data_IF_254809478899
#
_entry.id   IF_254809478899
#
_cell.length_a   1.000
_cell.length_b   1.000
_cell.length_c   1.000
_cell.angle_alpha   90.00
_cell.angle_beta   90.00
_cell.angle_gamma   90.00
#
_symmetry.space_group_name_H-M   'P 1'
#
loop_
_entity.id
_entity.type
_entity.pdbx_description
1 polymer ?
#
# COMPACT_ATOMS: atom_id res chain seq x y z
N UNK A 1 5.63 -29.81 -14.97
CA UNK A 1 7.04 -30.58 -14.75
C UNK A 1 7.54 -29.81 -13.29
N UNK A 2 7.88 -30.97 -12.64
CA UNK A 2 7.89 -30.26 -11.36
C UNK A 2 9.20 -29.53 -11.40
N UNK A 3 10.49 -30.00 -11.91
CA UNK A 3 11.60 -29.12 -12.22
C UNK A 3 11.49 -27.73 -12.65
N UNK A 4 10.28 -27.14 -13.23
CA UNK A 4 9.97 -25.91 -13.97
C UNK A 4 9.89 -25.09 -12.17
N UNK A 5 8.85 -26.05 -11.90
CA UNK A 5 7.91 -25.63 -10.68
C UNK A 5 9.07 -25.08 -9.29
N UNK A 6 10.23 -26.08 -8.91
CA UNK A 6 11.70 -26.00 -8.29
C UNK A 6 12.04 -24.58 -8.38
N UNK A 7 13.00 -24.28 -10.19
CA UNK A 7 13.01 -23.41 -10.93
C UNK A 7 12.62 -22.01 -10.20
N UNK A 8 11.49 -22.32 -10.54
CA UNK A 8 10.12 -20.64 -10.28
C UNK A 8 9.93 -20.54 -8.83
N UNK A 9 10.31 -21.09 -8.08
CA UNK A 9 9.84 -21.06 -6.40
C UNK A 9 11.12 -20.87 -5.98
N UNK A 10 12.53 -20.97 -6.64
CA UNK A 10 13.85 -20.63 -6.27
C UNK A 10 14.17 -18.98 -6.29
N UNK A 11 14.38 -18.68 -7.72
CA UNK A 11 13.53 -17.62 -8.46
C UNK A 11 13.13 -16.44 -7.02
N UNK A 12 11.66 -16.91 -7.22
CA UNK A 12 11.00 -16.07 -6.44
C UNK A 12 10.90 -15.88 -5.38
N UNK A 13 11.50 -16.99 -4.24
CA UNK A 13 12.54 -16.83 -2.59
C UNK A 13 13.71 -16.00 -3.26
N UNK A 14 14.64 -16.36 -4.28
CA UNK A 14 15.63 -15.12 -4.03
C UNK A 14 15.44 -13.39 -4.38
N UNK A 15 14.62 -13.71 -5.01
CA UNK A 15 13.70 -11.88 -5.55
C UNK A 15 12.91 -11.34 -4.65
N UNK A 16 12.81 -12.01 -3.20
CA UNK A 16 11.83 -11.79 -2.01
C UNK A 16 13.04 -11.52 -1.28
N UNK A 17 14.17 -12.56 -1.01
CA UNK A 17 14.79 -12.57 0.44
C UNK A 17 16.08 -11.63 -0.21
N UNK A 18 16.95 -11.12 -1.50
CA UNK A 18 17.72 -10.45 -1.80
C UNK A 18 17.58 -8.93 -1.30
N UNK A 19 16.42 -8.82 -1.67
CA UNK A 19 15.90 -6.79 -1.11
C UNK A 19 16.18 -6.68 0.03
N UNK A 20 15.12 -7.62 1.05
CA UNK A 20 14.99 -8.06 2.28
C UNK A 20 16.23 -8.07 3.24
N UNK A 21 17.22 -8.86 2.60
CA UNK A 21 19.09 -8.44 3.37
C UNK A 21 19.76 -7.02 2.64
N UNK A 22 19.38 -6.97 1.37
CA UNK A 22 20.05 -5.65 0.97
C UNK A 22 19.36 -4.49 1.25
N UNK A 23 18.03 -4.23 1.45
CA UNK A 23 17.34 -2.48 2.12
C UNK A 23 16.99 -3.17 3.48
N UNK A 24 16.68 -3.76 4.54
CA UNK A 24 15.94 -4.17 5.57
C UNK A 24 17.01 -3.89 6.40
N UNK A 25 17.91 -2.70 6.46
CA UNK A 25 18.63 -2.92 7.47
C UNK A 25 19.41 -1.45 7.90
N UNK A 26 20.24 -1.12 8.11
CA UNK A 26 21.29 0.06 8.79
C UNK A 26 21.35 0.85 7.57
N UNK A 27 21.79 0.30 6.22
CA UNK A 27 21.86 0.81 5.06
C UNK A 27 20.48 1.75 4.30
N UNK A 28 19.47 1.38 4.83
CA UNK A 28 18.27 1.59 3.85
C UNK A 28 17.64 1.67 4.70
N UNK A 29 16.83 1.01 5.69
CA UNK A 29 15.39 1.18 6.52
C UNK A 29 15.97 1.85 7.57
N UNK A 30 17.14 1.64 8.20
CA UNK A 30 16.95 2.76 9.43
C UNK A 30 18.31 3.30 9.31
N UNK A 31 18.73 3.90 8.26
CA UNK A 31 19.83 4.87 7.84
C UNK A 31 19.55 6.17 8.39
N UNK A 32 20.65 6.72 9.38
CA UNK A 32 20.39 7.88 10.06
C UNK A 32 20.30 9.08 9.19
N UNK A 33 20.93 8.99 7.68
CA UNK A 33 20.53 10.02 7.14
C UNK A 33 19.46 10.21 6.14
N UNK A 34 19.07 9.43 6.49
CA UNK A 34 17.59 9.45 5.25
C UNK A 34 16.60 9.60 6.14
N UNK A 35 15.70 10.38 5.11
CA UNK A 35 14.37 11.05 6.00
C UNK A 35 13.61 9.88 5.80
N UNK A 36 12.60 10.25 7.34
CA UNK A 36 11.15 9.48 7.57
C UNK A 36 10.56 8.93 6.31
N UNK A 37 10.54 9.87 5.48
CA UNK A 37 9.80 9.56 4.05
C UNK A 37 10.54 8.18 3.43
N UNK A 38 11.48 8.40 2.95
CA UNK A 38 12.68 7.55 2.17
C UNK A 38 12.23 6.35 2.87
N UNK A 39 12.98 5.99 4.37
CA UNK A 39 12.82 4.91 5.00
C UNK A 39 11.55 4.02 5.02
N UNK A 40 10.08 5.34 5.40
CA UNK A 40 8.85 4.49 4.63
C UNK A 40 9.00 3.87 3.29
N UNK A 41 9.35 4.47 2.47
CA UNK A 41 9.02 3.53 1.27
C UNK A 41 9.63 1.77 1.05
N UNK A 42 11.29 2.28 1.78
CA UNK A 42 12.00 1.54 1.72
C UNK A 42 11.22 -0.10 2.31
N UNK A 43 11.04 0.62 3.70
CA UNK A 43 10.04 -0.64 4.45
C UNK A 43 9.03 -0.88 3.72
N UNK A 44 7.86 -0.21 3.10
CA UNK A 44 6.77 -0.70 2.47
C UNK A 44 7.15 -1.47 1.20
N UNK A 45 7.94 -0.88 -0.07
CA UNK A 45 8.56 -1.76 -0.86
C UNK A 45 8.81 -3.39 -0.32
N UNK A 46 10.09 -3.40 0.77
CA UNK A 46 10.40 -4.30 1.10
C UNK A 46 9.40 -5.80 1.75
N UNK A 47 8.66 -4.71 2.56
CA UNK A 47 7.10 -5.63 2.97
C UNK A 47 6.03 -6.32 1.67
N UNK A 48 6.19 -5.73 0.74
CA UNK A 48 5.31 -5.50 0.15
C UNK A 48 5.56 -7.22 -1.25
N UNK A 49 7.44 -7.53 -1.01
CA UNK A 49 7.68 -8.73 -2.07
C UNK A 49 7.16 -9.62 -1.25
N UNK A 50 6.23 -9.93 0.22
CA UNK A 50 6.43 -11.22 0.76
C UNK A 50 5.12 -11.64 0.38
N UNK A 51 3.96 -10.42 0.59
CA UNK A 51 2.48 -11.46 -0.36
C UNK A 51 2.73 -11.55 -2.08
N UNK A 52 3.53 -11.07 -2.25
CA UNK A 52 3.89 -11.31 -4.21
C UNK A 52 4.76 -12.55 -3.61
N UNK A 53 5.52 -13.04 -3.09
CA UNK A 53 6.30 -13.95 -2.67
C UNK A 53 5.04 -15.60 -2.75
N UNK A 54 3.94 -15.12 -1.60
CA UNK A 54 2.91 -15.83 -1.41
C UNK A 54 2.01 -16.21 -2.49
N UNK A 55 2.11 -14.90 -3.48
CA UNK A 55 1.01 -15.25 -4.36
C UNK A 55 1.48 -16.23 -5.48
N UNK A 56 2.75 -15.51 -5.54
CA UNK A 56 3.64 -16.19 -7.06
C UNK A 56 3.39 -18.10 -6.69
N UNK A 57 3.80 -18.41 -5.15
CA UNK A 57 4.08 -19.64 -4.66
C UNK A 57 2.85 -20.33 -4.65
N UNK A 58 1.61 -19.68 -4.64
CA UNK A 58 0.43 -20.21 -4.72
C UNK A 58 -0.01 -20.23 -6.19
N UNK A 59 0.43 -19.53 -6.95
CA UNK A 59 0.16 -20.03 -8.42
C UNK A 59 1.22 -20.98 -8.82
N UNK A 60 2.39 -21.17 -9.10
CA UNK A 60 3.35 -22.18 -8.86
C UNK A 60 2.88 -23.62 -8.51
N UNK A 61 2.13 -23.66 -7.61
CA UNK A 61 2.00 -25.05 -6.82
C UNK A 61 0.29 -25.33 -6.98
N UNK A 62 -0.52 -24.66 -6.64
CA UNK A 62 -2.18 -24.84 -6.97
C UNK A 62 -2.23 -24.35 -8.36
N UNK A 63 -3.06 -25.54 -8.98
CA UNK A 63 -4.16 -25.23 -9.71
C UNK A 63 -5.26 -24.31 -9.67
N UNK A 64 -5.12 -23.06 -10.42
CA UNK A 64 -5.89 -22.10 -9.60
C UNK A 64 -7.10 -22.04 -11.31
N UNK A 65 -6.86 -22.32 -12.44
CA UNK A 65 -7.40 -22.23 -13.07
C UNK A 65 -8.93 -23.24 -12.50
N UNK A 66 -9.04 -24.22 -11.72
CA UNK A 66 -10.49 -24.85 -10.81
C UNK A 66 -10.82 -23.62 -10.30
N UNK A 67 -10.30 -22.54 -9.95
CA UNK A 67 -11.39 -21.70 -9.38
C UNK A 67 -12.50 -20.94 -10.18
N UNK A 68 -13.62 -20.40 -10.05
CA UNK A 68 -14.71 -19.80 -10.79
C UNK A 68 -13.84 -18.53 -11.44
N UNK A 69 -13.27 -17.59 -10.68
CA UNK A 69 -12.73 -16.40 -11.45
C UNK A 69 -11.39 -16.16 -11.11
N UNK A 70 -10.31 -17.22 -11.67
CA UNK A 70 -9.04 -16.75 -10.92
C UNK A 70 -8.01 -16.17 -11.00
N UNK A 71 -8.33 -15.29 -12.31
CA UNK A 71 -7.37 -14.47 -12.78
C UNK A 71 -7.94 -12.67 -11.98
N UNK A 72 -9.09 -12.93 -11.99
CA UNK A 72 -9.57 -11.36 -10.84
C UNK A 72 -9.07 -11.86 -9.52
N UNK A 73 -9.66 -12.97 -9.06
CA UNK A 73 -8.82 -13.68 -7.29
C UNK A 73 -7.57 -13.07 -7.35
N UNK A 74 -6.42 -13.40 -8.11
CA UNK A 74 -5.05 -13.18 -7.83
C UNK A 74 -5.08 -11.93 -8.09
N UNK A 75 -5.51 -10.78 -8.68
CA UNK A 75 -5.58 -9.70 -9.17
C UNK A 75 -5.63 -8.76 -7.59
N UNK A 76 -7.01 -9.17 -7.23
CA UNK A 76 -7.56 -8.79 -6.20
C UNK A 76 -6.60 -8.58 -5.04
N UNK A 77 -5.84 -9.97 -4.75
CA UNK A 77 -5.20 -10.23 -3.45
C UNK A 77 -3.69 -10.00 -3.99
N UNK A 78 -3.37 -9.59 -5.27
CA UNK A 78 -1.89 -9.16 -5.57
C UNK A 78 -2.05 -7.58 -4.87
N UNK A 79 -3.26 -7.06 -5.76
CA UNK A 79 -3.55 -5.38 -5.17
C UNK A 79 -3.97 -5.14 -3.49
N UNK A 80 -5.01 -5.65 -2.95
CA UNK A 80 -5.13 -5.42 -1.67
C UNK A 80 -4.11 -6.48 -0.85
N UNK A 81 -3.53 -7.48 -0.73
CA UNK A 81 -2.53 -7.75 0.16
C UNK A 81 -1.36 -7.73 -0.02
N UNK A 82 -0.74 -7.52 -1.20
CA UNK A 82 0.49 -7.18 -1.75
C UNK A 82 0.77 -5.67 -1.17
N UNK A 83 -0.09 -4.59 -2.21
CA UNK A 83 0.23 -3.02 -2.20
C UNK A 83 -0.40 -2.54 -1.17
N UNK A 84 -1.83 -2.54 -0.89
CA UNK A 84 -2.59 -1.95 0.38
C UNK A 84 -2.28 -2.59 1.94
N UNK A 85 -1.86 -3.73 1.87
CA UNK A 85 -1.97 -4.66 3.06
C UNK A 85 -0.65 -4.11 3.31
N UNK A 86 0.64 -4.58 2.48
CA UNK A 86 1.95 -3.89 3.00
C UNK A 86 1.81 -2.56 3.36
N UNK A 87 1.21 -1.49 2.88
CA UNK A 87 1.29 -0.35 3.00
C UNK A 87 1.28 -0.11 4.30
N UNK A 88 -0.20 -0.25 4.83
CA UNK A 88 -0.81 -0.39 6.02
C UNK A 88 -0.23 -0.83 7.31
N UNK A 89 0.55 -2.28 7.03
CA UNK A 89 1.43 -2.74 8.42
C UNK A 89 3.00 -1.85 8.35
N UNK A 90 3.52 -1.04 6.87
CA UNK A 90 4.41 0.02 7.20
C UNK A 90 3.88 1.08 7.98
N UNK A 91 3.06 1.58 8.19
CA UNK A 91 2.17 3.06 8.26
C UNK A 91 2.02 2.38 10.23
N UNK A 92 1.61 1.37 10.21
CA UNK A 92 1.47 0.99 11.67
C UNK A 92 3.16 0.28 12.25
N UNK A 93 3.88 0.15 11.91
CA UNK A 93 5.58 -0.04 12.09
C UNK A 93 6.47 1.00 11.84
N UNK A 94 5.82 2.75 11.33
CA UNK A 94 6.65 3.33 11.40
C UNK A 94 7.61 4.13 12.64
N UNK A 95 7.10 3.55 14.28
CA UNK A 95 7.62 3.96 15.04
C UNK A 95 8.93 2.84 15.03
N UNK A 96 8.76 2.03 14.85
CA UNK A 96 9.83 1.25 14.66
C UNK A 96 11.28 1.66 13.79
N UNK A 97 11.26 2.31 12.66
CA UNK A 97 12.10 2.77 11.81
C UNK A 97 12.32 3.83 11.62
N UNK A 98 11.34 4.88 12.49
CA UNK A 98 11.21 6.62 12.15
C UNK A 98 10.85 6.64 11.32
N UNK A 99 9.79 6.10 10.91
CA UNK A 99 9.19 6.80 9.10
C UNK A 99 8.39 7.80 9.37
N UNK A 100 8.14 8.24 7.92
CA UNK A 100 6.94 9.44 8.16
C UNK A 100 6.81 9.29 6.79
N UNK A 101 5.03 9.38 6.97
CA UNK A 101 4.26 9.71 5.45
C UNK A 101 4.75 10.39 4.89
N UNK A 102 5.28 11.39 4.75
CA UNK A 102 5.63 12.96 4.01
C UNK A 102 7.40 13.58 4.43
N UNK A 103 8.08 14.14 3.48
CA UNK A 103 9.29 14.93 4.36
C UNK A 103 8.85 16.59 4.37
N UNK A 104 9.70 17.46 5.29
CA UNK A 104 9.47 18.56 5.64
C UNK A 104 9.76 19.39 3.84
N UNK A 105 8.64 19.85 3.94
CA UNK A 105 8.22 20.75 2.40
C UNK A 105 7.85 19.97 1.45
N UNK A 106 7.66 18.86 1.79
CA UNK A 106 6.97 18.03 0.74
C UNK A 106 5.27 18.07 0.11
N UNK A 107 4.63 17.35 -0.39
CA UNK A 107 3.65 17.99 -0.80
C UNK A 107 2.69 18.34 0.36
N UNK A 108 2.05 19.33 0.04
CA UNK A 108 0.48 19.92 1.41
C UNK A 108 -0.37 18.86 1.52
N UNK A 109 -0.96 18.12 2.31
CA UNK A 109 -2.01 17.53 2.85
C UNK A 109 -3.30 18.00 2.19
N UNK A 110 -4.17 16.83 1.62
CA UNK A 110 -5.70 17.22 1.47
C UNK A 110 -5.99 17.79 2.38
N UNK A 111 -7.07 18.56 2.28
CA UNK A 111 -7.71 18.91 3.35
C UNK A 111 -9.13 18.35 3.08
N UNK A 112 -9.83 17.60 3.59
CA UNK A 112 -11.27 17.29 3.86
C UNK A 112 -11.79 18.12 4.59
N UNK A 113 -13.32 18.76 3.87
CA UNK A 113 -13.73 19.70 4.69
C UNK A 113 -15.28 19.33 4.93
N UNK A 114 -16.39 18.43 5.44
CA UNK A 114 -17.57 18.58 5.76
C UNK A 114 -18.62 19.42 5.81
N UNK A 115 -19.17 19.94 5.46
CA UNK A 115 -20.45 20.98 5.54
C UNK A 115 -21.54 21.01 4.57
N UNK A 116 -22.17 21.54 4.26
CA UNK A 116 -23.57 21.71 3.78
C UNK A 116 -23.21 21.82 2.08
N UNK A 117 -21.83 22.18 1.89
CA UNK A 117 -21.06 21.06 0.39
C UNK A 117 -20.02 20.77 1.13
N UNK A 118 -20.03 19.19 -0.05
CA UNK A 118 -18.73 18.39 -0.07
C UNK A 118 -18.06 19.19 -0.95
N UNK A 119 -16.88 19.63 -0.76
CA UNK A 119 -14.98 20.14 -1.47
C UNK A 119 -14.50 19.67 -1.48
N UNK A 120 -13.82 18.83 -2.32
CA UNK A 120 -12.33 17.96 -2.48
C UNK A 120 -11.59 19.28 -3.22
N UNK A 121 -10.74 19.93 -2.35
CA UNK A 121 -10.07 20.35 -2.56
C UNK A 121 -8.10 20.10 -2.80
N UNK A 122 -7.58 19.89 -3.55
CA UNK A 122 -6.31 19.33 -3.66
C UNK A 122 -5.25 20.89 -2.95
N UNK A 123 -4.31 20.75 -2.05
CA UNK A 123 -3.61 21.68 -1.10
C UNK A 123 -3.13 23.12 -2.14
N UNK A 124 -3.69 23.93 -1.24
CA UNK A 124 -3.08 25.56 -0.83
C UNK A 124 -3.85 25.90 -0.23
N UNK A 125 -3.65 26.10 1.33
CA UNK A 125 -4.33 27.66 2.00
C UNK A 125 -5.87 27.75 1.81
N UNK A 126 -6.45 26.96 1.72
CA UNK A 126 -8.24 27.16 1.72
C UNK A 126 -8.69 26.19 2.77
N UNK A 127 -8.72 27.05 4.16
CA UNK A 127 -9.35 26.14 4.85
C UNK A 127 -10.70 25.90 4.95
N UNK A 128 -11.29 24.68 4.08
CA UNK A 128 -12.80 24.75 4.15
C UNK A 128 -13.42 24.16 5.50
N UNK A 129 -14.16 24.38 6.14
CA UNK A 129 -14.78 24.47 7.74
C UNK A 129 -15.80 23.18 7.35
N UNK A 130 -15.56 22.32 8.74
CA UNK A 130 -16.46 21.11 8.84
C UNK A 130 -17.34 21.47 10.02
N UNK A 131 -18.49 20.91 9.77
CA UNK A 131 -19.33 21.40 11.23
C UNK A 131 -20.00 20.28 11.96
N UNK A 132 -19.68 19.55 12.74
CA UNK A 132 -20.43 18.81 13.94
C UNK A 132 -20.38 19.15 15.28
N UNK A 133 -21.91 19.21 15.24
CA UNK A 133 -22.50 20.02 16.72
C UNK A 133 -21.84 21.27 16.39
N UNK A 134 -22.16 22.12 15.28
CA UNK A 134 -22.01 23.68 15.07
C UNK A 134 -20.37 23.55 15.19
N UNK A 135 -19.74 23.00 15.54
CA UNK A 135 -17.96 23.53 15.31
C UNK A 135 -17.62 22.92 13.77
N UNK A 136 -16.52 23.64 13.36
CA UNK A 136 -15.98 23.13 12.26
C UNK A 136 -15.10 22.60 12.18
N UNK A 137 -14.82 21.25 12.13
CA UNK A 137 -13.57 20.32 11.92
C UNK A 137 -13.14 20.28 10.53
N UNK A 138 -11.53 20.14 10.82
CA UNK A 138 -10.59 20.20 8.87
C UNK A 138 -10.14 19.02 9.76
N UNK A 139 -9.78 17.89 8.35
CA UNK A 139 -9.03 16.77 8.77
C UNK A 139 -8.10 16.88 7.50
N UNK A 140 -6.90 16.54 7.86
CA UNK A 140 -5.65 16.84 7.39
C UNK A 140 -5.41 15.17 6.78
N UNK A 141 -5.24 14.78 4.86
CA UNK A 141 -5.44 13.62 5.24
C UNK A 141 -3.91 13.51 4.33
N UNK A 142 -2.66 13.14 4.10
CA UNK A 142 -1.54 13.22 3.63
C UNK A 142 -1.76 12.60 2.26
N UNK A 143 -0.46 12.68 1.30
CA UNK A 143 -0.87 12.75 -0.44
C UNK A 143 -0.94 11.15 -0.66
N UNK A 144 -0.46 10.48 -0.15
CA UNK A 144 0.33 9.30 0.00
C UNK A 144 -1.08 8.42 0.58
N UNK A 145 -1.22 8.11 1.62
CA UNK A 145 -2.72 8.26 2.05
C UNK A 145 -4.52 8.14 1.12
N UNK A 146 -4.44 9.35 0.80
CA UNK A 146 -5.37 9.48 -0.32
C UNK A 146 -5.26 9.18 -1.67
N UNK A 147 -4.04 8.97 -2.14
CA UNK A 147 -3.77 8.34 -3.32
C UNK A 147 -3.85 6.77 -3.55
N UNK A 148 -3.44 6.40 -2.09
CA UNK A 148 -3.55 5.00 -1.91
C UNK A 148 -5.06 4.29 -2.01
N UNK A 149 -5.60 5.05 -0.82
CA UNK A 149 -7.22 4.74 -0.47
C UNK A 149 -8.02 5.12 -0.95
N UNK A 150 -7.97 6.06 -2.09
CA UNK A 150 -9.19 6.21 -3.33
C UNK A 150 -9.31 5.47 -4.57
N UNK A 151 -8.11 5.07 -5.08
CA UNK A 151 -7.98 3.90 -6.06
C UNK A 151 -8.29 2.51 -5.03
N UNK A 152 -7.68 2.12 -4.03
CA UNK A 152 -8.34 1.11 -3.21
C UNK A 152 -9.82 0.98 -3.26
N UNK A 153 -10.32 2.23 -2.98
CA UNK A 153 -11.82 1.98 -2.81
C UNK A 153 -12.59 1.07 -4.17
N UNK A 154 -11.93 2.33 -5.21
CA UNK A 154 -12.50 2.08 -6.81
C UNK A 154 -12.29 0.30 -6.81
N UNK A 155 -10.98 -0.14 -6.85
CA UNK A 155 -11.16 -1.18 -7.08
C UNK A 155 -11.09 -2.52 -6.51
N UNK A 156 -12.13 -1.93 -5.16
CA UNK A 156 -12.25 -3.07 -3.89
C UNK A 156 -13.90 -3.34 -5.10
N UNK A 157 -14.78 -1.89 -5.21
CA UNK A 157 -16.30 -1.79 -5.76
C UNK A 157 -16.06 -2.32 -7.26
N UNK A 158 -15.34 -2.06 -7.51
CA UNK A 158 -15.08 -2.66 -8.96
C UNK A 158 -15.00 -4.41 -9.14
N UNK A 159 -14.05 -4.88 -8.16
CA UNK A 159 -13.93 -5.93 -7.46
C UNK A 159 -14.94 -6.95 -7.56
N UNK A 160 -16.31 -6.30 -5.95
CA UNK A 160 -17.21 -7.05 -5.93
C UNK A 160 -18.08 -7.11 -7.07
N UNK A 161 -17.86 -6.02 -8.02
CA UNK A 161 -19.26 -6.31 -8.83
C UNK A 161 -18.89 -7.22 -10.25
N UNK A 162 -17.61 -7.61 -10.74
CA UNK A 162 -17.30 -8.59 -11.74
C UNK A 162 -16.91 -10.07 -10.41
N UNK A 163 -17.53 -10.17 -9.40
CA UNK A 163 -17.74 -11.11 -8.36
C UNK A 163 -18.76 -11.73 -8.43
N UNK A 164 -19.77 -10.91 -8.41
CA UNK A 164 -21.58 -10.55 -7.76
C UNK A 164 -22.36 -10.74 -9.30
N UNK A 165 -21.53 -10.20 -10.47
CA UNK A 165 -22.69 -10.08 -11.68
C UNK A 165 -22.05 -11.29 -12.91
#
# INVERSE_FOLDING_TARGET
DVYKRQIFTVITVVLTIGPTIADFNKTHATHPDWTGHARFHVVWQVLGFYPIMILNLIVIWINISNFYYPYQLFFWLFWYVGFVGSFLITLLSMPLFKGKLSDPGGRAPFLYTFGKKFKLLPGKDKHLPFKINGEVKTYKVDENLHNLVLPSIIVFITSIYFIVL
#
